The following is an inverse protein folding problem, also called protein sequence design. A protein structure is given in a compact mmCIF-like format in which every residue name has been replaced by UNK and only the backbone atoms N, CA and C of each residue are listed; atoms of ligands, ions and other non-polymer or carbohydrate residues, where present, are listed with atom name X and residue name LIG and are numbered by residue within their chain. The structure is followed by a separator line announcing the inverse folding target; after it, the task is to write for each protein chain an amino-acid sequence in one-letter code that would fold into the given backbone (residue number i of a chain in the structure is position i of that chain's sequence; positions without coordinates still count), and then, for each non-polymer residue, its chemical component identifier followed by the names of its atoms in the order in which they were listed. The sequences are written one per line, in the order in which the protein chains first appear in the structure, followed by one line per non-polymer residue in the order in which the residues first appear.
data_IF_667734694881
#
_entry.id   IF_667734694881
#
_cell.length_a   1.000
_cell.length_b   1.000
_cell.length_c   1.000
_cell.angle_alpha   90.00
_cell.angle_beta   90.00
_cell.angle_gamma   90.00
#
_symmetry.space_group_name_H-M   'P 1'
#
loop_
_entity.id
_entity.type
_entity.pdbx_description
1 polymer ?
#
# COMPACT_ATOMS: atom_id res chain seq x y z
N UNK A 1 -16.25 -25.19 3.15
CA UNK A 1 -16.78 -24.35 4.23
C UNK A 1 -18.48 -24.34 4.35
N UNK A 2 -18.66 -25.05 5.29
CA UNK A 2 -20.15 -24.17 4.89
C UNK A 2 -20.68 -22.62 5.30
N UNK A 3 -21.65 -22.78 4.29
CA UNK A 3 -22.10 -20.46 3.93
C UNK A 3 -22.69 -21.00 5.60
N UNK A 4 -22.43 -20.86 6.73
CA UNK A 4 -22.98 -20.29 8.09
C UNK A 4 -21.84 -19.32 8.46
N UNK A 5 -22.11 -17.91 7.65
CA UNK A 5 -21.82 -16.59 8.12
C UNK A 5 -22.31 -16.52 9.19
N UNK A 6 -21.54 -15.73 10.42
CA UNK A 6 -22.22 -15.31 11.65
C UNK A 6 -23.53 -14.33 11.44
N UNK A 7 -24.60 -14.20 12.21
CA UNK A 7 -25.21 -13.28 11.53
C UNK A 7 -24.59 -12.11 11.74
N UNK A 8 -25.70 -11.45 10.65
CA UNK A 8 -25.29 -9.89 10.56
C UNK A 8 -25.32 -8.67 12.14
N UNK A 9 -24.79 -8.09 11.72
CA UNK A 9 -24.61 -7.38 13.22
C UNK A 9 -24.63 -5.27 12.74
N UNK A 10 -25.48 -4.64 13.29
CA UNK A 10 -25.95 -3.25 13.17
C UNK A 10 -25.03 -2.65 14.48
N UNK A 11 -24.20 -1.28 13.79
CA UNK A 11 -24.03 -0.52 15.09
C UNK A 11 -24.79 0.50 15.19
N UNK A 12 -24.38 1.61 16.45
CA UNK A 12 -25.09 2.32 16.98
C UNK A 12 -25.21 3.62 16.41
N UNK A 13 -26.61 3.86 16.35
CA UNK A 13 -26.52 5.12 15.18
C UNK A 13 -25.19 6.78 15.25
N UNK A 14 -24.81 6.51 16.53
CA UNK A 14 -23.68 7.95 16.38
C UNK A 14 -22.47 7.40 15.44
N UNK A 15 -22.02 5.57 15.83
CA UNK A 15 -20.86 5.26 15.67
C UNK A 15 -21.36 5.49 13.60
N UNK A 16 -22.71 4.72 13.08
CA UNK A 16 -22.67 4.91 11.52
C UNK A 16 -22.88 6.77 11.73
N UNK A 17 -23.17 7.35 12.13
CA UNK A 17 -23.03 9.24 11.98
C UNK A 17 -21.69 9.28 11.56
N UNK A 18 -20.92 8.80 12.43
CA UNK A 18 -19.39 9.26 12.43
C UNK A 18 -18.70 8.68 11.27
N UNK A 19 -18.80 7.23 11.23
CA UNK A 19 -18.42 6.54 9.73
C UNK A 19 -18.44 6.83 8.70
N UNK A 20 -19.98 6.91 8.44
CA UNK A 20 -20.36 7.55 6.97
C UNK A 20 -20.40 8.86 6.73
N UNK A 21 -20.87 9.95 7.86
CA UNK A 21 -20.88 11.35 7.53
C UNK A 21 -19.62 11.88 7.58
N UNK A 22 -19.20 11.79 8.45
CA UNK A 22 -17.40 12.54 9.33
C UNK A 22 -16.90 12.23 7.81
N UNK A 23 -16.43 10.50 7.95
CA UNK A 23 -15.45 10.35 6.44
C UNK A 23 -15.85 10.41 5.23
N UNK A 24 -17.01 10.93 4.98
CA UNK A 24 -17.03 11.25 3.45
C UNK A 24 -17.02 12.90 3.63
N UNK A 25 -16.94 13.77 4.42
CA UNK A 25 -17.10 15.47 4.87
C UNK A 25 -15.88 15.50 4.66
N UNK A 26 -14.70 14.42 5.53
CA UNK A 26 -12.95 14.76 4.89
C UNK A 26 -12.88 14.34 4.27
N UNK A 27 -13.43 13.19 3.59
CA UNK A 27 -12.89 12.93 1.98
C UNK A 27 -13.30 13.75 0.68
N UNK A 28 -14.64 14.82 1.11
CA UNK A 28 -14.89 15.78 -0.05
C UNK A 28 -13.80 16.56 0.69
N UNK A 29 -13.51 17.13 1.61
CA UNK A 29 -12.74 18.32 2.20
C UNK A 29 -11.51 17.90 1.00
N UNK A 30 -10.64 16.92 1.25
CA UNK A 30 -9.86 16.05 1.23
C UNK A 30 -9.37 16.50 -0.61
N UNK A 31 -10.61 15.82 -1.00
CA UNK A 31 -10.95 16.22 -2.69
C UNK A 31 -10.64 17.50 -2.69
N UNK A 32 -11.75 18.68 -2.67
CA UNK A 32 -10.93 20.21 -2.75
C UNK A 32 -9.80 20.66 -2.31
N UNK A 33 -9.14 20.24 -1.12
CA UNK A 33 -8.14 20.27 -1.24
C UNK A 33 -7.07 19.66 -2.26
N UNK A 34 -6.97 18.79 -2.55
CA UNK A 34 -6.46 17.94 -4.24
C UNK A 34 -6.48 19.24 -5.38
N UNK A 35 -8.22 19.44 -5.30
CA UNK A 35 -8.50 20.66 -7.01
C UNK A 35 -7.69 21.93 -6.28
N UNK A 36 -7.55 21.93 -5.43
CA UNK A 36 -6.56 23.29 -5.31
C UNK A 36 -5.13 23.49 -5.15
N UNK A 37 -4.61 22.21 -4.87
CA UNK A 37 -3.27 22.00 -5.56
C UNK A 37 -3.47 21.72 -7.23
N UNK A 38 -3.97 21.16 -7.63
CA UNK A 38 -3.88 20.70 -8.87
C UNK A 38 -3.88 22.16 -9.78
N UNK A 39 -5.06 22.91 -9.48
CA UNK A 39 -5.37 24.50 -10.20
C UNK A 39 -3.98 25.40 -9.58
N UNK A 40 -4.19 25.86 -8.25
CA UNK A 40 -3.72 27.08 -7.78
C UNK A 40 -2.13 26.73 -7.68
N UNK A 41 -1.86 25.19 -7.26
CA UNK A 41 -0.26 25.29 -6.70
C UNK A 41 0.34 24.48 -8.28
N UNK A 42 -0.42 24.10 -9.35
CA UNK A 42 0.64 23.51 -10.68
C UNK A 42 0.86 21.85 -10.28
N UNK A 43 0.28 21.52 -9.21
CA UNK A 43 0.76 19.84 -8.38
C UNK A 43 -0.52 19.04 -8.92
N UNK A 44 -0.57 17.91 -9.70
CA UNK A 44 -1.67 17.22 -10.02
C UNK A 44 -1.48 16.32 -8.98
N UNK A 45 -0.44 15.85 -8.67
CA UNK A 45 0.03 14.51 -8.02
C UNK A 45 -1.40 14.37 -6.77
N UNK A 46 -1.24 15.16 -6.10
CA UNK A 46 -2.58 14.87 -4.88
C UNK A 46 -3.60 14.68 -5.51
N UNK A 47 -4.46 15.10 -6.88
CA UNK A 47 -5.46 14.46 -7.11
C UNK A 47 -5.43 13.40 -7.94
N UNK A 48 -4.10 13.06 -8.78
CA UNK A 48 -4.35 11.72 -9.19
C UNK A 48 -4.05 10.55 -8.89
N UNK A 49 -3.40 10.89 -6.62
CA UNK A 49 -3.39 9.98 -5.84
C UNK A 49 -4.67 9.74 -5.40
N UNK A 50 -5.47 10.77 -5.38
CA UNK A 50 -7.13 10.40 -4.84
C UNK A 50 -7.93 9.89 -5.70
N UNK A 51 -7.76 10.56 -7.21
CA UNK A 51 -8.54 9.06 -8.18
C UNK A 51 -8.09 7.83 -8.33
N UNK A 52 -6.52 7.77 -7.85
CA UNK A 52 -6.20 6.21 -8.03
C UNK A 52 -6.58 5.38 -6.65
N UNK A 53 -6.52 6.16 -5.33
CA UNK A 53 -7.23 5.62 -4.23
C UNK A 53 -8.92 5.57 -4.23
N UNK A 54 -9.61 6.15 -4.96
CA UNK A 54 -11.35 5.84 -5.58
C UNK A 54 -11.10 4.46 -6.06
N UNK A 55 -10.27 4.08 -7.03
CA UNK A 55 -9.94 3.05 -7.97
C UNK A 55 -9.72 1.94 -7.02
N UNK A 56 -8.75 2.21 -6.34
CA UNK A 56 -8.05 1.14 -5.27
C UNK A 56 -8.99 0.70 -4.69
N UNK A 57 -9.82 0.97 -4.11
CA UNK A 57 -11.01 1.39 -3.29
C UNK A 57 -12.12 -0.33 -3.82
N UNK A 58 -12.10 -0.35 -5.12
CA UNK A 58 -12.47 -1.53 -6.19
C UNK A 58 -12.28 -3.11 -5.53
N UNK A 59 -11.08 -2.81 -4.58
CA UNK A 59 -10.32 -4.05 -3.80
C UNK A 59 -10.31 -4.44 -2.73
N UNK A 60 -11.44 -3.56 -2.16
CA UNK A 60 -12.05 -3.62 -0.39
C UNK A 60 -12.48 -5.06 -0.29
N UNK A 61 -13.76 -5.25 -1.13
CA UNK A 61 -13.98 -6.56 -1.15
C UNK A 61 -13.38 -8.05 -0.99
N UNK A 62 -12.52 -8.35 -2.13
CA UNK A 62 -11.18 -8.76 -2.07
C UNK A 62 -10.63 -9.46 -0.73
N UNK A 63 -9.80 -7.59 -0.74
CA UNK A 63 -9.06 -7.19 0.64
C UNK A 63 -10.07 -8.22 2.08
N UNK A 64 -11.55 -7.82 2.47
CA UNK A 64 -12.26 -8.03 3.30
C UNK A 64 -12.05 -9.56 3.43
N UNK A 65 -12.57 -10.17 2.05
CA UNK A 65 -12.50 -11.78 1.78
C UNK A 65 -11.38 -12.34 2.29
N UNK A 66 -10.21 -11.83 2.02
CA UNK A 66 -8.69 -12.72 2.51
C UNK A 66 -8.78 -12.29 3.64
N UNK A 67 -8.98 -11.20 4.34
CA UNK A 67 -8.84 -10.94 5.92
C UNK A 67 -9.60 -11.29 7.21
N UNK A 68 -11.03 -12.09 6.45
CA UNK A 68 -12.33 -11.95 7.02
C UNK A 68 -12.92 -11.34 7.76
N UNK A 69 -12.96 -9.66 6.91
CA UNK A 69 -13.33 -8.61 7.72
C UNK A 69 -14.74 -8.18 7.20
N UNK A 70 -15.56 -7.87 8.18
CA UNK A 70 -16.95 -8.08 7.65
C UNK A 70 -17.58 -6.46 8.42
N UNK A 71 -18.49 -5.71 7.50
CA UNK A 71 -18.95 -4.07 8.49
C UNK A 71 -20.46 -4.66 8.51
N UNK A 72 -20.46 -3.52 9.41
CA UNK A 72 -21.96 -3.54 10.05
C UNK A 72 -23.17 -3.40 8.76
N UNK A 73 -23.96 -3.76 9.04
CA UNK A 73 -25.23 -3.99 7.93
C UNK A 73 -26.01 -3.00 7.71
N UNK A 74 -26.12 -1.98 8.38
CA UNK A 74 -26.81 -0.93 8.40
C UNK A 74 -26.08 0.44 8.09
N UNK A 75 -24.98 0.10 7.08
CA UNK A 75 -23.95 1.21 6.71
C UNK A 75 -24.53 1.37 5.25
N UNK A 76 -24.78 2.33 4.76
CA UNK A 76 -24.89 2.04 3.10
C UNK A 76 -23.79 1.28 2.31
N UNK A 77 -24.69 0.92 1.20
CA UNK A 77 -23.39 0.22 0.10
C UNK A 77 -23.30 1.10 -0.46
N UNK A 78 -22.19 1.13 -1.19
CA UNK A 78 -21.02 1.61 -2.31
C UNK A 78 -21.43 0.59 -3.81
N UNK A 79 -20.93 -0.33 -3.46
CA UNK A 79 -20.93 -1.81 -4.22
C UNK A 79 -20.50 -3.03 -3.49
N UNK A 80 -21.02 -4.16 -4.40
CA UNK A 80 -20.66 -5.17 -3.57
C UNK A 80 -19.72 -5.85 -4.43
N UNK A 81 -18.94 -6.86 -3.93
CA UNK A 81 -17.81 -7.67 -4.81
C UNK A 81 -17.78 -9.19 -3.84
N UNK A 82 -17.67 -10.30 -4.36
CA UNK A 82 -16.97 -11.31 -3.68
C UNK A 82 -18.34 -12.10 -2.28
N UNK A 83 -19.41 -11.54 -2.73
CA UNK A 83 -20.22 -11.58 -1.74
C UNK A 83 -20.30 -10.68 -0.28
N UNK A 84 -19.29 -9.76 -0.30
CA UNK A 84 -19.30 -8.68 0.89
C UNK A 84 -19.22 -7.17 0.40
N UNK A 85 -20.59 -6.61 0.87
CA UNK A 85 -20.81 -4.85 0.85
C UNK A 85 -19.50 -3.96 1.29
N UNK A 86 -19.10 -3.13 0.32
CA UNK A 86 -18.21 -2.24 0.69
C UNK A 86 -19.25 -0.70 1.55
N UNK A 87 -18.93 -0.36 2.14
CA UNK A 87 -19.50 0.95 2.80
C UNK A 87 -19.37 2.11 2.31
N UNK A 88 -20.32 3.05 2.14
CA UNK A 88 -20.54 4.03 1.04
C UNK A 88 -19.21 4.86 1.64
N UNK A 89 -18.89 5.12 2.63
CA UNK A 89 -17.70 6.06 3.19
C UNK A 89 -16.39 5.63 2.63
N UNK A 90 -16.35 4.25 2.55
CA UNK A 90 -14.62 3.41 2.55
C UNK A 90 -14.12 3.86 0.73
N UNK A 91 -14.91 4.21 -0.27
CA UNK A 91 -14.26 4.52 -0.91
C UNK A 91 -13.50 6.16 -0.98
N UNK A 92 -14.03 6.95 -0.32
CA UNK A 92 -13.33 7.95 -0.06
C UNK A 92 -12.05 7.90 1.68
N UNK A 93 -12.06 6.93 2.08
CA UNK A 93 -11.16 6.47 2.71
C UNK A 93 -9.85 6.22 2.25
N UNK A 94 -10.15 5.33 0.95
CA UNK A 94 -8.90 4.99 0.31
C UNK A 94 -8.15 5.89 -0.58
N UNK A 95 -8.93 7.00 -1.15
CA UNK A 95 -8.92 8.26 -1.75
C UNK A 95 -8.11 8.81 -0.74
N UNK A 96 -8.48 8.81 0.27
CA UNK A 96 -7.41 9.81 1.43
C UNK A 96 -6.36 8.94 2.07
N UNK A 97 -6.40 7.71 1.88
CA UNK A 97 -5.02 6.81 2.16
C UNK A 97 -4.01 6.97 1.34
N UNK A 98 -4.60 7.00 0.36
CA UNK A 98 -3.72 6.88 -1.00
C UNK A 98 -3.25 8.52 -1.23
N UNK A 99 -3.17 9.60 -0.41
CA UNK A 99 -2.44 10.43 -0.14
C UNK A 99 -1.38 10.36 0.96
N UNK A 100 -1.14 9.78 1.24
CA UNK A 100 -0.17 9.43 2.61
C UNK A 100 1.06 8.98 1.65
N UNK A 101 0.63 8.32 0.46
CA UNK A 101 1.65 8.26 -0.58
C UNK A 101 2.27 9.27 -1.34
N UNK A 102 1.67 10.55 -0.97
CA UNK A 102 2.17 11.52 -2.07
C UNK A 102 2.40 12.33 -0.78
N UNK A 103 2.64 11.88 0.32
CA UNK A 103 3.17 12.50 1.93
C UNK A 103 4.97 12.08 1.77
N UNK A 104 4.82 10.49 1.44
CA UNK A 104 5.87 9.94 1.42
C UNK A 104 7.25 10.09 0.34
N UNK A 105 6.43 10.51 -0.88
CA UNK A 105 6.55 10.83 -1.81
C UNK A 105 7.81 12.11 -1.78
N UNK A 106 6.81 12.64 -0.83
CA UNK A 106 7.16 14.58 -1.01
C UNK A 106 8.47 14.64 0.02
N UNK A 107 8.24 13.91 0.99
CA UNK A 107 9.51 13.67 2.01
C UNK A 107 10.72 12.78 1.45
N UNK A 108 10.27 11.43 0.77
CA UNK A 108 11.41 10.92 0.07
C UNK A 108 12.68 11.84 -0.96
N UNK A 109 11.96 12.30 -1.43
CA UNK A 109 12.30 13.66 -2.70
C UNK A 109 13.78 14.30 -1.88
N UNK A 110 13.29 14.90 -0.50
CA UNK A 110 14.32 15.01 0.38
C UNK A 110 15.37 14.16 0.73
N UNK A 111 15.51 13.15 -0.22
CA UNK A 111 16.90 12.18 0.15
C UNK A 111 16.12 10.96 0.89
N UNK A 112 16.31 9.63 0.75
CA UNK A 112 15.63 8.69 1.59
C UNK A 112 17.05 7.80 2.62
N UNK A 113 16.61 7.81 3.52
CA UNK A 113 17.11 7.31 4.65
C UNK A 113 16.45 6.51 5.04
N UNK A 114 16.82 5.12 6.35
CA UNK A 114 16.51 4.24 6.62
C UNK A 114 15.56 4.61 7.99
N UNK A 115 16.07 5.75 8.29
CA UNK A 115 15.58 6.36 9.38
C UNK A 115 14.20 6.92 9.07
N UNK A 116 14.27 8.15 7.83
CA UNK A 116 12.81 7.93 7.40
C UNK A 116 11.96 7.18 7.00
N UNK A 117 12.64 6.29 6.15
CA UNK A 117 11.46 4.85 5.40
C UNK A 117 11.04 4.43 6.69
N UNK A 118 11.94 4.02 8.05
CA UNK A 118 10.95 3.05 9.29
C UNK A 118 10.88 4.08 9.92
N UNK A 119 10.52 5.63 9.81
CA UNK A 119 9.67 6.36 10.88
C UNK A 119 8.31 6.56 10.00
N UNK A 120 8.35 6.80 8.93
CA UNK A 120 7.20 6.80 8.02
C UNK A 120 6.37 5.32 8.12
N UNK A 121 7.30 4.17 7.83
CA UNK A 121 6.61 2.99 8.48
C UNK A 121 5.43 2.56 9.78
N UNK A 122 6.60 3.17 11.02
CA UNK A 122 5.85 3.21 12.40
C UNK A 122 5.02 4.52 12.39
N UNK A 123 4.88 5.83 12.22
CA UNK A 123 3.83 6.12 11.90
C UNK A 123 2.50 6.20 11.07
N UNK A 124 2.63 5.32 9.77
CA UNK A 124 1.46 4.71 9.32
C UNK A 124 1.35 3.96 10.37
N UNK A 125 1.71 2.68 10.26
CA UNK A 125 1.16 1.74 11.24
C UNK A 125 0.15 1.59 13.09
N UNK A 126 1.18 3.04 13.21
CA UNK A 126 0.50 3.96 14.74
C UNK A 126 -0.88 4.89 14.32
N UNK A 127 -0.91 5.22 13.32
CA UNK A 127 -2.06 5.95 12.84
C UNK A 127 -3.17 5.17 12.21
N UNK A 128 -2.62 3.80 11.95
CA UNK A 128 -3.64 2.74 11.39
C UNK A 128 -4.40 2.16 12.39
N UNK A 129 -3.49 1.60 13.91
CA UNK A 129 -4.03 1.12 15.27
C UNK A 129 -4.46 2.04 15.76
N UNK A 130 -4.77 3.75 15.31
CA UNK A 130 -5.58 4.37 16.09
C UNK A 130 -7.03 4.48 15.23
N UNK A 131 -6.90 4.50 13.93
CA UNK A 131 -7.72 4.97 12.98
C UNK A 131 -8.86 3.42 13.04
N UNK A 132 -8.50 2.33 12.90
CA UNK A 132 -8.84 0.85 12.38
C UNK A 132 -9.34 0.31 14.00
N UNK A 133 -8.51 0.18 14.43
CA UNK A 133 -8.54 -0.13 16.09
C UNK A 133 -9.66 0.76 16.79
N UNK A 134 -10.08 2.03 16.73
CA UNK A 134 -10.99 2.28 17.42
C UNK A 134 -12.31 2.28 16.43
N UNK A 135 -12.30 2.27 15.26
CA UNK A 135 -13.76 1.66 14.10
C UNK A 135 -13.91 0.38 14.50
N UNK A 136 -12.76 -0.73 14.52
CA UNK A 136 -13.36 -1.79 15.49
C UNK A 136 -13.80 -1.72 16.61
N UNK A 137 -12.97 -1.66 17.51
CA UNK A 137 -13.73 -1.14 18.92
C UNK A 137 -15.04 -1.14 18.98
N UNK A 138 -15.72 0.16 18.22
CA UNK A 138 -16.50 0.78 17.80
C UNK A 138 -17.96 -0.18 17.67
N UNK A 139 -17.28 -1.19 16.59
CA UNK A 139 -17.93 -2.34 16.49
C UNK A 139 -18.31 -1.59 14.71
N UNK A 140 -17.30 -1.12 14.33
CA UNK A 140 -17.84 -0.28 12.82
C UNK A 140 -17.74 -1.50 11.50
N UNK A 141 -16.49 -2.52 12.22
CA UNK A 141 -16.34 -3.56 11.40
C UNK A 141 -15.41 -4.80 12.67
N UNK A 142 -15.83 -5.63 12.37
CA UNK A 142 -15.95 -7.21 12.91
C UNK A 142 -14.28 -8.12 12.21
N UNK A 143 -13.93 -9.12 12.70
CA UNK A 143 -12.77 -10.30 11.84
C UNK A 143 -13.54 -11.29 12.65
N UNK A 144 -13.83 -12.40 11.49
CA UNK A 144 -14.55 -13.69 11.80
C UNK A 144 -13.43 -14.57 12.05
N UNK A 145 -13.61 -15.56 12.70
CA UNK A 145 -12.79 -16.66 13.11
C UNK A 145 -11.53 -16.12 13.90
N UNK A 146 -10.50 -16.90 14.20
CA UNK A 146 -9.33 -16.88 15.09
C UNK A 146 -8.38 -16.10 14.22
N UNK A 147 -7.98 -14.86 15.02
CA UNK A 147 -7.16 -14.25 14.01
C UNK A 147 -6.20 -13.72 15.01
N UNK A 148 -4.65 -14.31 14.21
CA UNK A 148 -3.38 -14.03 14.34
C UNK A 148 -3.13 -12.47 15.11
N UNK A 149 -2.73 -12.08 16.67
CA UNK A 149 -2.40 -10.70 17.06
C UNK A 149 -4.29 -10.27 17.21
N UNK A 150 -5.12 -10.63 17.32
CA UNK A 150 -6.14 -10.15 17.40
C UNK A 150 -6.28 -9.57 19.16
N UNK A 151 -6.05 -8.14 19.39
CA UNK A 151 -6.12 -7.45 20.49
C UNK A 151 -7.08 -6.69 20.67
N UNK A 152 -8.37 -6.69 21.53
CA UNK A 152 -9.35 -5.93 21.86
C UNK A 152 -10.32 -5.93 20.18
N UNK A 153 -10.22 -7.38 19.82
CA UNK A 153 -11.62 -7.62 18.38
C UNK A 153 -11.06 -6.75 17.23
N UNK A 154 -9.65 -6.28 17.66
CA UNK A 154 -8.93 -6.29 15.79
C UNK A 154 -7.57 -6.86 15.46
N UNK A 155 -7.11 -7.41 14.45
CA UNK A 155 -6.19 -7.52 13.81
C UNK A 155 -4.91 -6.71 14.10
N UNK A 156 -4.32 -6.81 14.72
CA UNK A 156 -3.03 -5.41 14.70
C UNK A 156 -1.76 -5.81 13.52
N UNK A 157 -2.18 -6.54 12.64
CA UNK A 157 -1.22 -7.17 11.30
C UNK A 157 -1.46 -6.44 10.26
N UNK A 158 -3.04 -5.88 10.30
CA UNK A 158 -3.68 -4.37 9.22
C UNK A 158 -2.63 -3.80 9.38
N UNK A 159 -2.13 -3.52 10.63
CA UNK A 159 -1.15 -1.91 10.22
C UNK A 159 -0.29 -2.13 9.91
N UNK A 160 0.25 -3.20 9.94
CA UNK A 160 2.34 -3.30 9.39
C UNK A 160 2.08 -3.68 8.02
N UNK A 161 0.74 -3.94 7.65
CA UNK A 161 0.10 -4.44 5.67
C UNK A 161 -0.08 -3.19 5.23
N UNK A 162 -0.95 -2.43 5.90
CA UNK A 162 -1.15 -0.73 5.45
C UNK A 162 -0.23 -0.22 5.44
N UNK A 163 0.77 -0.09 6.21
CA UNK A 163 2.20 0.66 6.64
C UNK A 163 2.59 0.44 5.49
N UNK A 164 3.12 -0.54 5.10
CA UNK A 164 3.63 -1.41 4.27
C UNK A 164 3.43 -0.87 2.17
N UNK A 165 1.69 -1.40 2.18
CA UNK A 165 0.94 -0.85 1.27
C UNK A 165 0.95 0.48 0.96
N UNK A 166 0.67 1.42 1.50
CA UNK A 166 0.38 3.09 1.55
C UNK A 166 2.07 3.37 1.28
N UNK A 167 2.87 3.09 1.90
CA UNK A 167 4.47 3.54 2.05
C UNK A 167 5.15 2.95 0.71
N UNK A 168 4.69 2.02 -0.04
CA UNK A 168 5.13 1.30 -1.10
C UNK A 168 4.70 2.87 -2.66
N UNK A 169 3.71 3.34 -2.42
CA UNK A 169 2.69 4.53 -3.34
C UNK A 169 3.89 5.52 -3.28
N UNK A 170 4.57 6.34 -2.25
CA UNK A 170 5.44 7.07 -2.17
C UNK A 170 6.53 6.88 -2.76
N UNK A 171 7.03 5.33 -2.46
CA UNK A 171 8.51 5.10 -2.41
C UNK A 171 8.38 4.77 -4.61
N UNK A 172 6.97 3.97 -5.44
CA UNK A 172 7.22 4.09 -6.45
C UNK A 172 7.41 5.58 -7.39
N UNK A 173 6.52 6.37 -6.64
CA UNK A 173 6.51 7.55 -7.12
C UNK A 173 7.52 8.56 -6.94
N UNK A 174 8.44 8.15 -6.30
CA UNK A 174 10.19 8.64 -6.45
C UNK A 174 10.79 8.37 -7.99
N UNK A 175 10.63 7.17 -8.50
CA UNK A 175 11.21 6.62 -9.65
C UNK A 175 9.67 7.36 -10.76
N UNK A 176 8.89 7.06 -10.73
CA UNK A 176 7.69 7.18 -11.51
C UNK A 176 7.99 9.15 -12.18
N UNK A 177 7.61 9.60 -11.07
CA UNK A 177 6.91 11.03 -11.68
C UNK A 177 8.28 11.84 -12.28
N UNK A 178 9.52 11.66 -11.82
CA UNK A 178 10.62 12.22 -12.68
C UNK A 178 10.59 11.87 -14.19
N UNK A 179 9.83 10.72 -14.65
CA UNK A 179 10.44 9.37 -15.39
C UNK A 179 8.89 9.91 -16.85
N UNK A 180 7.53 10.75 -16.54
CA UNK A 180 6.66 10.60 -17.07
C UNK A 180 5.79 12.18 -17.19
N UNK A 181 6.25 12.71 -18.58
CA UNK A 181 6.06 14.10 -19.16
C UNK A 181 4.96 13.71 -19.62
N UNK A 182 3.66 15.34 -18.93
CA UNK A 182 2.76 15.77 -19.85
C UNK A 182 1.72 14.64 -19.11
N UNK A 183 1.16 13.90 -20.57
CA UNK A 183 -0.17 13.58 -20.36
C UNK A 183 0.05 11.71 -19.52
N UNK A 184 1.59 11.69 -19.53
CA UNK A 184 1.80 10.05 -19.21
C UNK A 184 2.06 9.97 -17.65
N UNK A 185 1.48 11.42 -16.89
CA UNK A 185 1.14 11.50 -15.36
C UNK A 185 0.02 10.72 -15.00
N UNK A 186 -0.78 10.20 -16.05
CA UNK A 186 -2.11 9.69 -16.03
C UNK A 186 -1.73 8.02 -15.34
N UNK A 187 -0.34 7.64 -15.66
CA UNK A 187 -0.48 6.38 -15.47
C UNK A 187 0.13 6.28 -13.84
N UNK A 188 0.06 7.50 -13.28
CA UNK A 188 -0.11 7.49 -11.78
C UNK A 188 -1.19 6.92 -11.36
N UNK A 189 -2.01 6.98 -11.98
CA UNK A 189 -3.27 6.87 -10.85
C UNK A 189 -3.73 5.25 -10.96
N UNK A 190 -2.63 4.39 -11.59
CA UNK A 190 -2.86 3.20 -11.20
C UNK A 190 -1.39 2.80 -10.21
N UNK A 191 -0.85 3.71 -9.75
CA UNK A 191 0.19 3.39 -8.74
C UNK A 191 -0.01 3.30 -7.51
N UNK A 192 -1.36 4.05 -6.86
CA UNK A 192 -2.16 3.23 -5.91
C UNK A 192 -2.47 1.52 -5.75
N UNK A 193 -3.27 1.55 -6.18
CA UNK A 193 -3.54 0.16 -6.55
C UNK A 193 -2.45 -0.95 -6.91
N UNK A 194 -1.14 -0.69 -7.92
CA UNK A 194 -0.47 -1.60 -7.62
C UNK A 194 0.55 -1.18 -6.83
N UNK A 195 0.79 -0.31 -5.65
CA UNK A 195 1.94 -0.16 -4.74
C UNK A 195 0.88 -1.08 -3.53
N UNK A 196 -0.62 -1.00 -3.10
CA UNK A 196 -0.75 -0.99 -2.07
C UNK A 196 -1.29 -2.44 -2.19
N UNK A 197 -1.43 -2.75 -3.19
CA UNK A 197 -2.08 -4.65 -3.45
C UNK A 197 -0.28 -5.21 -3.31
N UNK A 198 0.62 -4.59 -4.11
CA UNK A 198 1.86 -5.48 -4.19
C UNK A 198 2.25 -5.51 -2.56
N UNK A 199 2.30 -4.35 -2.22
CA UNK A 199 2.63 -4.22 -0.81
C UNK A 199 2.54 -4.96 0.73
N UNK A 200 0.41 -5.12 0.11
CA UNK A 200 0.41 -5.95 1.42
C UNK A 200 0.22 -7.32 0.92
N UNK A 201 0.09 -7.82 0.06
CA UNK A 201 -0.20 -9.21 -0.90
C UNK A 201 1.20 -9.37 -0.87
N UNK A 202 2.29 -8.83 -1.39
CA UNK A 202 3.82 -9.40 -0.62
C UNK A 202 4.27 -9.58 0.55
N UNK A 203 4.12 -8.89 1.51
CA UNK A 203 4.27 -9.32 2.80
C UNK A 203 3.23 -9.85 3.66
N UNK A 204 2.12 -10.10 3.20
CA UNK A 204 1.05 -10.41 3.93
C UNK A 204 0.43 -11.96 3.70
N UNK A 205 0.99 -12.33 2.30
CA UNK A 205 0.95 -13.63 1.59
C UNK A 205 0.67 -15.03 2.76
N UNK A 206 1.86 -15.22 3.83
CA UNK A 206 1.95 -16.09 4.80
C UNK A 206 0.84 -16.36 5.84
N UNK A 207 0.46 -15.02 5.96
CA UNK A 207 -1.03 -14.73 6.89
C UNK A 207 -2.18 -14.86 6.38
N UNK A 208 -2.20 -14.24 4.88
CA UNK A 208 -3.38 -14.87 4.09
C UNK A 208 -3.66 -16.39 3.76
N UNK A 209 -3.08 -17.10 4.02
CA UNK A 209 -2.71 -18.55 4.02
C UNK A 209 -3.30 -19.23 5.44
N UNK A 210 -2.64 -18.90 6.64
CA UNK A 210 -2.91 -18.80 7.94
C UNK A 210 -4.62 -18.67 7.98
N UNK A 211 -5.00 -17.81 7.37
CA UNK A 211 -6.64 -17.18 8.03
C UNK A 211 -7.18 -17.90 6.77
N UNK A 212 -6.61 -18.46 5.56
CA UNK A 212 -7.68 -19.26 4.67
C UNK A 212 -7.28 -20.82 4.79
N UNK A 213 -6.44 -21.09 5.47
CA UNK A 213 -6.08 -22.76 5.67
C UNK A 213 -6.63 -23.04 7.41
N UNK A 214 -6.74 -24.52 6.94
CA UNK A 214 -7.26 -25.64 8.34
C UNK A 214 -6.07 -25.53 8.82
N UNK A 215 -5.16 -24.42 9.45
CA UNK A 215 -3.77 -24.51 10.41
C UNK A 215 -4.00 -24.56 12.22
N UNK A 216 -3.46 -24.47 12.67
CA UNK A 216 -3.41 -24.68 14.00
C UNK A 216 -3.01 -22.97 14.65
N UNK A 217 -3.40 -22.65 15.70
CA UNK A 217 -3.23 -21.54 16.26
C UNK A 217 -1.90 -20.92 15.87
N UNK A 218 -0.79 -21.52 16.72
CA UNK A 218 0.61 -21.35 17.12
C UNK A 218 1.40 -21.24 15.29
N UNK A 219 0.61 -21.70 14.57
CA UNK A 219 1.25 -21.69 13.06
C UNK A 219 0.78 -20.38 12.23
N UNK A 220 -0.82 -20.29 12.66
CA UNK A 220 -1.22 -18.89 12.04
C UNK A 220 -0.27 -17.36 13.00
N UNK A 221 0.18 -17.51 14.15
CA UNK A 221 0.94 -16.70 14.70
C UNK A 221 2.23 -16.67 13.97
N UNK A 222 2.98 -18.04 13.74
CA UNK A 222 4.23 -17.88 13.29
C UNK A 222 4.09 -17.10 12.04
N UNK A 223 3.19 -17.71 11.26
CA UNK A 223 2.96 -17.10 9.79
C UNK A 223 2.85 -15.62 9.91
N UNK A 224 1.89 -14.93 10.88
CA UNK A 224 1.52 -13.18 10.73
C UNK A 224 2.93 -13.19 11.12
N UNK A 225 4.10 -13.36 12.07
CA UNK A 225 5.26 -13.02 12.42
C UNK A 225 5.91 -12.90 11.36
N UNK A 226 5.80 -13.99 10.22
CA UNK A 226 6.72 -14.06 9.02
C UNK A 226 6.16 -12.87 7.88
N UNK A 227 4.71 -12.47 8.13
CA UNK A 227 4.05 -11.12 7.54
C UNK A 227 5.29 -9.69 7.71
N UNK A 228 5.17 -9.88 9.20
CA UNK A 228 5.57 -8.60 9.53
C UNK A 228 7.05 -8.08 9.36
N UNK A 229 8.18 -9.77 9.39
CA UNK A 229 9.53 -9.52 8.80
C UNK A 229 9.28 -9.27 7.58
N UNK A 230 8.74 -9.62 6.43
CA UNK A 230 8.33 -9.24 5.11
C UNK A 230 7.83 -7.95 5.43
N UNK A 231 7.05 -7.52 6.04
CA UNK A 231 7.12 -5.96 5.48
C UNK A 231 8.07 -4.98 5.82
N UNK A 232 8.57 -5.59 7.02
CA UNK A 232 10.14 -4.75 7.35
C UNK A 232 11.25 -4.76 5.89
N UNK A 233 11.65 -5.95 5.16
CA UNK A 233 12.44 -6.14 4.75
C UNK A 233 12.31 -5.28 3.35
N UNK A 234 10.55 -5.63 2.85
CA UNK A 234 10.20 -4.07 2.00
C UNK A 234 10.23 -3.21 1.85
N UNK A 235 10.28 -2.42 3.47
CA UNK A 235 10.63 -1.60 3.97
C UNK A 235 12.24 -1.10 3.70
N UNK A 236 13.13 -2.27 4.01
CA UNK A 236 15.00 -1.53 3.78
C UNK A 236 14.56 -1.92 2.60
N UNK A 237 14.06 -2.60 1.36
CA UNK A 237 14.51 -2.55 0.13
C UNK A 237 13.78 -1.15 -0.51
N UNK A 238 12.82 -0.52 -0.07
CA UNK A 238 12.99 0.78 -0.55
C UNK A 238 14.15 1.88 -0.21
N UNK A 239 15.10 1.45 1.03
CA UNK A 239 16.22 2.47 1.07
C UNK A 239 17.26 1.93 0.01
N UNK A 240 17.50 0.48 0.27
CA UNK A 240 18.78 -0.12 -0.91
C UNK A 240 18.60 0.42 -2.11
N UNK A 241 17.01 0.41 -2.55
CA UNK A 241 16.45 0.64 -3.98
C UNK A 241 16.81 2.18 -4.26
N UNK A 242 16.70 3.09 -3.30
CA UNK A 242 16.85 4.45 -3.28
C UNK A 242 18.22 4.76 -3.55
N UNK A 243 18.76 4.46 -2.64
CA UNK A 243 20.22 4.63 -2.86
C UNK A 243 21.41 3.26 -2.90
N UNK A 244 21.47 2.99 -4.33
CA UNK A 244 22.05 1.71 -4.73
C UNK A 244 23.95 2.39 -4.79
N UNK A 245 24.43 1.56 -3.55
CA UNK A 245 25.84 1.31 -3.23
C UNK A 245 26.66 1.60 -4.44
N UNK A 246 27.14 2.87 -4.24
CA UNK A 246 28.35 2.88 -4.86
C UNK A 246 29.38 2.15 -5.65
N UNK A 247 29.57 0.76 -4.95
CA UNK A 247 30.12 -0.46 -5.26
C UNK A 247 29.96 -1.48 -6.34
N UNK A 248 28.91 -1.04 -6.83
CA UNK A 248 28.45 -1.21 -8.39
C UNK A 248 29.08 -0.58 -9.83
N UNK A 249 28.93 0.75 -9.61
CA UNK A 249 30.07 1.60 -9.80
C UNK A 249 31.64 1.29 -10.33
N UNK A 250 31.97 0.60 -9.18
CA UNK A 250 33.51 0.26 -8.78
C UNK A 250 33.49 -0.94 -8.83
N UNK A 251 32.67 -2.09 -9.38
CA UNK A 251 33.26 -3.58 -9.80
C UNK A 251 32.75 -3.46 -11.16
N UNK A 252 34.19 -3.48 -11.70
CA UNK A 252 34.75 -3.97 -13.11
C UNK A 252 34.10 -3.55 -14.51
N UNK A 253 33.69 -1.81 -14.88
CA UNK A 253 34.36 -1.62 -16.27
C UNK A 253 35.72 -1.46 -16.03
N UNK A 254 36.32 -2.40 -17.04
CA UNK A 254 37.97 -1.62 -17.00
C UNK A 254 37.97 -0.10 -17.91
N UNK A 255 38.66 0.69 -17.67
CA UNK A 255 38.84 1.58 -18.32
C UNK A 255 38.73 1.70 -19.98
N UNK A 256 37.48 2.08 -20.03
CA UNK A 256 37.54 2.17 -22.01
C UNK A 256 38.29 2.97 -22.54
N UNK A 257 38.67 4.20 -21.58
CA UNK A 257 39.91 5.25 -21.77
C UNK A 257 40.62 4.32 -22.24
N UNK A 258 41.39 3.48 -22.04
CA UNK A 258 43.24 2.74 -22.07
C UNK A 258 42.94 1.73 -23.45
N UNK A 259 41.46 1.31 -23.89
CA UNK A 259 41.35 0.37 -24.82
C UNK A 259 41.71 0.81 -26.25
N UNK A 260 43.17 0.71 -26.93
CA UNK A 260 43.16 0.91 -28.26
C UNK A 260 42.39 0.38 -28.84
N UNK A 261 41.64 1.06 -29.61
CA UNK A 261 40.70 0.15 -30.26
C UNK A 261 41.68 -0.08 -31.84
N UNK A 262 42.05 -1.46 -32.09
CA UNK A 262 43.38 -1.42 -33.66
C UNK A 262 42.37 -0.91 -35.03
N UNK A 263 43.18 0.46 -35.07
CA UNK A 263 42.85 0.67 -36.38
C UNK A 263 42.97 0.09 -37.50
N UNK A 264 41.95 -0.73 -38.10
CA UNK A 264 41.51 -1.99 -39.21
C UNK A 264 42.20 -1.66 -40.20
N UNK A 265 44.12 -2.24 -39.78
CA UNK A 265 44.97 -2.49 -40.96
C UNK A 265 44.97 -4.21 -40.66
N UNK A 266 45.04 -4.60 -39.56
CA UNK A 266 45.75 -6.23 -39.09
C UNK A 266 44.71 -7.38 -38.94
N UNK A 267 43.89 -7.56 -40.49
CA UNK A 267 43.17 -8.13 -40.47
C UNK A 267 43.21 -9.52 -41.97
N UNK A 268 44.64 -9.31 -41.90
CA UNK A 268 45.35 -10.19 -43.14
C UNK A 268 46.26 -11.25 -42.63
N UNK A 269 46.39 -11.83 -41.45
CA UNK A 269 46.87 -13.19 -41.41
C UNK A 269 46.78 -14.57 -40.65
N UNK A 270 45.69 -15.15 -41.12
CA UNK A 270 44.89 -16.20 -40.37
C UNK A 270 44.20 -16.72 -42.20
N UNK A 271 44.72 -17.03 -43.35
CA UNK A 271 44.35 -18.39 -43.67
C UNK A 271 45.77 -18.56 -44.93
N UNK A 272 45.96 -19.76 -44.24
CA UNK A 272 47.46 -20.16 -44.50
C UNK A 272 48.18 -21.23 -43.81
N UNK A 273 47.71 -22.27 -44.07
CA UNK A 273 48.22 -23.41 -43.21
C UNK A 273 47.18 -24.95 -43.04
#
# INVERSE_FOLDING_TARGET
MGNDLPPGFEVDPAVLFTWQYVSTAIGILLFLWTLYFAFAKRDSLPLLMFIGGLLLSLNDPLYNSLFHIRYAENFPDAFVGFGIATPAFMPLAYAGFSIVGYFVYRSFRAGVSIRKVMSFWALIFVVDIIFEGIASSLGAFTFDGNQPFEILGWGFYLAWLNAIGFMSIGALLLFMVPRLPGWQKLFLIAVPILCHLGGVFASGWPLMIALNWDVSAPVAWLLGVVSLALSLVFAWSIVALANPSSDAEHQHLPDLKNLKIPSGGDIQAVRGG
#
